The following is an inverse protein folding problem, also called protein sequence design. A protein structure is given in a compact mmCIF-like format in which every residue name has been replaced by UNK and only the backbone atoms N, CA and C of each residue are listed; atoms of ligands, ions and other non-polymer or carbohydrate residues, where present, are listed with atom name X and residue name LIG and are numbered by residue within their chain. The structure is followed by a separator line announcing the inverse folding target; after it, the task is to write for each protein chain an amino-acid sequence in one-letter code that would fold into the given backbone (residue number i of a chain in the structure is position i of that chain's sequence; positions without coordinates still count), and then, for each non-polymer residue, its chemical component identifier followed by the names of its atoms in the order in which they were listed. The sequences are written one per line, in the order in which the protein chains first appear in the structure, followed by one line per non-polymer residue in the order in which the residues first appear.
data_IF_245024122257
#
_entry.id   IF_245024122257
#
_cell.length_a   1.000
_cell.length_b   1.000
_cell.length_c   1.000
_cell.angle_alpha   90.00
_cell.angle_beta   90.00
_cell.angle_gamma   90.00
#
_symmetry.space_group_name_H-M   'P 1'
#
loop_
_entity.id
_entity.type
_entity.pdbx_description
1 polymer ?
#
# COMPACT_ATOMS: atom_id res chain seq x y z
N UNK A 1 -47.32 45.34 -43.98
CA UNK A 1 -48.54 45.88 -42.40
C UNK A 1 -47.30 45.56 -41.42
N UNK A 2 -47.76 46.91 -40.42
CA UNK A 2 -46.50 47.27 -39.34
C UNK A 2 -46.64 46.39 -38.02
N UNK A 3 -45.54 46.82 -37.05
CA UNK A 3 -45.32 47.08 -35.64
C UNK A 3 -46.65 46.41 -34.85
N UNK A 4 -46.91 45.63 -33.97
CA UNK A 4 -47.45 45.59 -32.46
C UNK A 4 -45.95 45.57 -31.15
N UNK A 5 -45.66 46.66 -31.32
CA UNK A 5 -44.47 46.76 -29.71
C UNK A 5 -45.95 46.63 -28.78
N UNK A 6 -45.90 45.82 -27.82
CA UNK A 6 -46.30 46.12 -26.31
C UNK A 6 -44.88 45.47 -25.13
N UNK A 7 -45.57 46.12 -23.84
CA UNK A 7 -44.22 46.92 -22.66
C UNK A 7 -43.72 45.44 -21.99
N UNK A 8 -42.92 46.00 -21.11
CA UNK A 8 -42.75 45.39 -20.18
C UNK A 8 -43.08 45.81 -18.66
N UNK A 9 -44.02 44.84 -18.06
CA UNK A 9 -44.37 44.89 -16.73
C UNK A 9 -43.73 44.68 -15.73
N UNK A 10 -43.14 45.79 -14.64
CA UNK A 10 -42.22 45.92 -13.63
C UNK A 10 -42.90 44.97 -12.26
N UNK A 11 -42.19 44.50 -11.86
CA UNK A 11 -43.16 43.72 -10.13
C UNK A 11 -42.10 44.33 -9.37
N UNK A 12 -42.67 44.83 -8.22
CA UNK A 12 -42.28 45.44 -7.51
C UNK A 12 -42.15 44.45 -5.93
N UNK A 13 -42.27 43.43 -5.62
CA UNK A 13 -42.27 42.95 -4.28
C UNK A 13 -41.17 42.36 -4.12
N UNK A 14 -40.78 43.29 -2.98
CA UNK A 14 -39.84 43.32 -1.70
C UNK A 14 -39.71 42.12 -1.37
N UNK A 15 -39.25 41.39 -1.18
CA UNK A 15 -38.79 39.65 -0.38
C UNK A 15 -38.08 40.28 0.42
N UNK A 16 -38.44 40.54 1.85
CA UNK A 16 -37.09 40.35 3.33
C UNK A 16 -35.93 39.62 2.84
N UNK A 17 -34.86 40.57 2.39
CA UNK A 17 -33.28 40.03 2.66
C UNK A 17 -33.30 39.17 4.36
N UNK A 18 -33.77 37.93 4.44
CA UNK A 18 -33.17 36.70 5.14
C UNK A 18 -31.84 36.78 5.42
N UNK A 19 -31.08 37.46 6.30
CA UNK A 19 -29.24 37.33 6.12
C UNK A 19 -29.23 35.51 6.68
N UNK A 20 -28.72 34.95 6.05
CA UNK A 20 -28.53 33.44 6.67
C UNK A 20 -27.26 33.52 7.01
N UNK A 21 -26.20 34.92 7.53
CA UNK A 21 -24.85 34.99 7.68
C UNK A 21 -24.60 34.47 9.57
N UNK A 22 -25.64 33.95 10.19
CA UNK A 22 -25.58 33.59 11.10
C UNK A 22 -24.57 32.55 11.00
N UNK A 23 -23.53 32.30 11.02
CA UNK A 23 -22.43 31.91 11.82
C UNK A 23 -22.93 30.97 12.40
N UNK A 24 -23.16 29.48 12.09
CA UNK A 24 -22.79 27.68 12.78
C UNK A 24 -21.02 28.46 12.24
N UNK A 25 -20.60 28.68 13.88
CA UNK A 25 -19.35 28.53 13.83
C UNK A 25 -19.29 26.60 13.77
N UNK A 26 -18.56 26.38 12.67
CA UNK A 26 -18.33 24.65 12.53
C UNK A 26 -17.29 24.79 14.19
N UNK A 27 -18.00 23.79 14.87
CA UNK A 27 -17.36 23.48 16.30
C UNK A 27 -15.83 22.92 15.59
N UNK A 28 -15.01 22.97 15.22
CA UNK A 28 -13.47 22.63 14.62
C UNK A 28 -13.27 22.17 15.89
N UNK A 29 -13.81 20.95 16.03
CA UNK A 29 -13.31 19.60 16.79
C UNK A 29 -11.84 19.72 16.11
N UNK A 30 -10.78 20.71 16.83
CA UNK A 30 -9.67 20.78 16.72
C UNK A 30 -9.05 19.68 16.47
N UNK A 31 -8.19 19.43 15.29
CA UNK A 31 -7.50 18.11 14.59
C UNK A 31 -6.53 18.00 15.55
N UNK A 32 -6.58 17.36 17.07
CA UNK A 32 -5.32 17.23 17.72
C UNK A 32 -4.12 17.21 17.16
N UNK A 33 -3.25 18.16 17.23
CA UNK A 33 -2.05 17.85 15.94
C UNK A 33 -1.14 16.57 16.35
N UNK A 34 -1.84 15.52 15.52
CA UNK A 34 -1.24 14.47 15.66
C UNK A 34 0.12 13.90 15.87
N UNK A 35 0.35 13.93 16.96
CA UNK A 35 1.60 13.81 17.01
C UNK A 35 2.23 12.68 16.08
N UNK A 36 3.77 13.83 15.87
CA UNK A 36 4.29 13.46 14.61
C UNK A 36 5.20 11.70 15.15
N UNK A 37 4.76 10.66 14.63
CA UNK A 37 5.00 9.19 15.01
C UNK A 37 6.50 9.49 15.54
N UNK A 38 7.00 8.83 16.66
CA UNK A 38 8.29 8.62 16.74
C UNK A 38 9.33 8.54 15.01
N UNK A 39 10.48 9.20 14.66
CA UNK A 39 11.12 9.67 13.93
C UNK A 39 10.93 8.08 12.46
N UNK A 40 10.35 7.59 11.99
CA UNK A 40 10.43 6.62 11.02
C UNK A 40 11.99 6.51 10.27
N UNK A 41 12.13 5.19 10.73
CA UNK A 41 13.70 4.44 10.37
C UNK A 41 14.46 5.15 9.21
N UNK A 42 14.89 6.35 8.48
CA UNK A 42 15.47 6.30 7.45
C UNK A 42 16.32 5.20 6.62
N UNK A 43 15.36 5.25 5.33
CA UNK A 43 15.84 4.06 4.87
C UNK A 43 17.27 4.50 3.68
N UNK A 44 18.67 3.96 3.80
CA UNK A 44 19.44 4.34 3.15
C UNK A 44 19.17 4.23 1.81
N UNK A 45 19.88 5.19 0.61
CA UNK A 45 19.86 5.25 -0.95
C UNK A 45 20.81 4.10 -1.69
N UNK A 46 20.58 3.17 -2.59
CA UNK A 46 21.54 2.34 -2.74
C UNK A 46 22.96 2.68 -3.22
N UNK A 47 23.10 4.67 -3.43
CA UNK A 47 24.44 4.63 -3.91
C UNK A 47 25.20 5.28 -2.65
N UNK A 48 24.23 5.62 -1.44
CA UNK A 48 25.14 5.51 -0.06
C UNK A 48 25.72 4.36 0.30
N UNK A 49 25.28 2.98 0.02
CA UNK A 49 25.39 1.11 0.36
C UNK A 49 26.62 1.30 -0.33
N UNK A 50 26.89 2.07 -1.76
CA UNK A 50 27.78 1.67 -3.19
C UNK A 50 29.31 2.39 -2.42
N UNK A 51 28.62 3.25 -2.17
CA UNK A 51 29.79 4.14 -1.71
C UNK A 51 30.59 3.96 -0.02
N UNK A 52 29.72 3.54 0.79
CA UNK A 52 30.17 2.70 2.03
C UNK A 52 30.66 1.42 1.91
N UNK A 53 30.60 1.04 0.78
CA UNK A 53 31.10 -0.37 0.52
C UNK A 53 32.66 -0.11 0.23
N UNK A 54 32.29 0.46 -1.16
CA UNK A 54 33.45 1.35 -1.65
C UNK A 54 35.17 1.97 -1.19
N UNK A 55 34.46 2.89 0.04
CA UNK A 55 35.16 3.52 1.12
C UNK A 55 36.03 2.42 1.47
N UNK A 56 35.27 1.30 1.95
CA UNK A 56 35.84 0.10 3.22
C UNK A 56 36.98 -0.44 2.20
N UNK A 57 36.72 -0.81 0.81
CA UNK A 57 37.36 -1.39 -0.17
C UNK A 57 38.86 -0.84 -0.73
N UNK A 58 38.64 0.38 -0.67
CA UNK A 58 39.41 1.14 -0.99
C UNK A 58 40.71 1.45 0.35
N UNK A 59 39.99 1.37 1.60
CA UNK A 59 40.87 1.30 2.92
C UNK A 59 41.55 0.60 3.24
N UNK A 60 41.15 -0.67 2.89
CA UNK A 60 41.70 -2.03 2.95
C UNK A 60 42.83 -2.48 2.22
N UNK A 61 42.58 -1.80 0.43
CA UNK A 61 43.86 -1.83 -0.22
C UNK A 61 44.78 -0.88 0.27
N UNK A 62 44.36 0.21 0.40
CA UNK A 62 45.45 0.94 1.07
C UNK A 62 46.12 0.62 2.55
N UNK A 63 45.59 0.01 2.98
CA UNK A 63 46.26 -0.79 4.05
C UNK A 63 47.00 -1.90 3.80
N UNK A 64 47.16 -2.65 3.00
CA UNK A 64 47.28 -3.71 2.33
C UNK A 64 48.91 -3.69 1.72
N UNK A 65 48.94 -2.31 0.86
CA UNK A 65 49.58 -1.86 -0.28
C UNK A 65 50.70 -1.03 0.96
N UNK A 66 50.39 -0.27 2.16
CA UNK A 66 51.27 0.47 2.94
C UNK A 66 52.05 -1.05 3.61
N UNK A 67 51.38 -1.75 3.94
CA UNK A 67 51.86 -3.53 4.46
C UNK A 67 53.04 -3.95 4.06
N UNK A 68 52.53 -3.88 2.74
CA UNK A 68 53.55 -4.60 1.09
C UNK A 68 54.91 -4.11 1.32
N UNK A 69 54.85 -2.60 1.74
CA UNK A 69 56.17 -1.69 1.43
C UNK A 69 57.05 -2.08 2.78
N UNK A 70 56.63 -2.60 3.82
CA UNK A 70 57.14 -2.72 5.60
C UNK A 70 58.03 -3.46 5.82
N UNK A 71 57.06 -4.63 5.22
CA UNK A 71 57.56 -6.00 6.19
C UNK A 71 57.81 -7.24 5.36
N UNK A 72 59.15 -7.94 5.26
CA UNK A 72 58.82 -9.15 4.34
C UNK A 72 57.95 -10.37 4.80
N UNK A 73 56.93 -9.92 5.81
CA UNK A 73 56.00 -10.89 6.14
C UNK A 73 54.61 -10.62 5.77
N UNK A 74 54.96 -11.03 4.00
CA UNK A 74 53.58 -10.20 3.23
C UNK A 74 52.28 -11.47 3.22
N UNK A 75 52.81 -13.02 3.62
CA UNK A 75 51.64 -14.05 3.63
C UNK A 75 50.98 -13.67 4.91
N UNK A 76 51.53 -13.61 6.16
CA UNK A 76 51.05 -13.47 7.52
C UNK A 76 49.60 -12.42 7.28
N UNK A 77 50.35 -11.08 6.79
CA UNK A 77 49.51 -9.83 6.73
C UNK A 77 48.24 -10.38 5.83
N UNK A 78 48.51 -11.21 4.53
CA UNK A 78 47.80 -11.62 3.81
C UNK A 78 47.18 -12.59 4.40
N UNK A 79 47.36 -13.92 5.16
CA UNK A 79 46.55 -14.52 6.04
C UNK A 79 45.19 -13.68 6.53
N UNK A 80 45.65 -13.56 7.77
CA UNK A 80 45.17 -12.05 8.74
C UNK A 80 43.82 -11.62 7.74
N UNK A 81 44.29 -10.95 7.15
CA UNK A 81 43.12 -10.26 6.38
C UNK A 81 42.46 -11.03 5.53
N UNK A 82 42.69 -11.79 4.45
CA UNK A 82 41.78 -12.51 4.25
C UNK A 82 40.57 -13.77 5.15
N UNK A 83 41.56 -14.03 6.12
CA UNK A 83 40.53 -14.44 7.22
C UNK A 83 39.32 -13.80 7.73
N UNK A 84 39.86 -12.83 7.82
CA UNK A 84 38.90 -11.20 8.60
C UNK A 84 38.03 -11.18 7.68
N UNK A 85 38.45 -10.90 6.28
CA UNK A 85 37.17 -10.86 4.98
C UNK A 85 36.26 -11.88 5.14
N UNK A 86 36.95 -12.86 4.93
CA UNK A 86 35.84 -14.19 5.02
C UNK A 86 35.30 -14.07 6.27
N UNK A 87 35.80 -13.93 7.51
CA UNK A 87 35.17 -14.15 8.67
C UNK A 87 33.49 -12.84 8.55
N UNK A 88 34.07 -11.90 8.16
CA UNK A 88 32.78 -10.95 8.06
C UNK A 88 31.66 -10.82 6.86
N UNK A 89 32.42 -11.57 5.75
CA UNK A 89 31.29 -12.13 4.66
C UNK A 89 30.39 -13.13 5.48
N UNK A 90 30.78 -13.76 5.91
CA UNK A 90 30.31 -15.31 6.35
C UNK A 90 29.16 -14.69 7.31
N UNK A 91 29.56 -13.62 8.61
CA UNK A 91 29.16 -13.12 9.93
C UNK A 91 27.80 -12.29 8.81
N UNK A 92 28.24 -11.72 7.73
CA UNK A 92 27.49 -10.55 6.78
C UNK A 92 26.05 -11.68 5.96
N UNK A 93 26.57 -12.58 5.66
CA UNK A 93 25.75 -13.73 4.90
C UNK A 93 24.84 -13.93 6.14
N UNK A 94 25.12 -14.17 6.95
CA UNK A 94 24.60 -14.84 8.53
C UNK A 94 23.66 -14.17 8.78
N UNK A 95 23.92 -12.69 8.65
CA UNK A 95 22.65 -11.61 9.24
C UNK A 95 22.24 -11.28 8.08
N UNK A 96 21.82 -11.60 7.23
CA UNK A 96 21.10 -11.15 5.72
C UNK A 96 20.28 -13.31 5.90
N UNK A 97 20.18 -13.43 5.66
CA UNK A 97 19.78 -14.84 5.81
C UNK A 97 18.86 -14.83 7.25
N UNK A 98 19.40 -14.64 8.67
CA UNK A 98 18.35 -14.22 9.24
C UNK A 98 17.58 -13.05 9.17
N UNK A 99 17.81 -12.23 8.62
CA UNK A 99 16.69 -11.05 8.02
C UNK A 99 15.66 -11.15 6.91
N UNK A 100 16.06 -11.97 5.92
CA UNK A 100 15.02 -12.91 5.00
C UNK A 100 13.73 -13.62 5.76
N UNK A 101 14.66 -14.55 6.51
CA UNK A 101 13.95 -15.72 7.21
C UNK A 101 12.66 -15.34 8.01
N UNK A 102 13.05 -13.75 8.57
CA UNK A 102 12.16 -13.17 9.61
C UNK A 102 11.24 -12.38 8.70
N UNK A 103 11.65 -11.84 7.36
CA UNK A 103 10.47 -10.97 6.80
C UNK A 103 9.40 -12.34 6.16
N UNK A 104 10.08 -13.37 5.66
CA UNK A 104 9.26 -14.41 5.32
C UNK A 104 8.61 -15.21 6.63
N UNK A 105 8.81 -15.29 7.52
CA UNK A 105 7.96 -15.32 8.66
C UNK A 105 6.94 -13.96 9.11
N UNK A 106 6.97 -13.14 8.73
CA UNK A 106 6.28 -11.45 9.30
C UNK A 106 5.11 -11.88 8.06
N UNK A 107 5.33 -11.85 6.76
CA UNK A 107 4.45 -12.07 5.26
C UNK A 107 3.67 -13.63 5.56
N UNK A 108 3.77 -14.60 6.50
CA UNK A 108 3.49 -15.78 6.53
C UNK A 108 2.63 -15.27 7.71
N UNK A 109 2.85 -15.06 8.96
CA UNK A 109 1.77 -14.02 9.71
C UNK A 109 0.68 -12.98 9.46
N UNK A 110 1.03 -12.43 8.77
CA UNK A 110 0.25 -11.44 8.19
C UNK A 110 -0.61 -12.24 6.96
N UNK A 111 -0.52 -13.37 6.61
CA UNK A 111 -1.29 -14.25 5.61
C UNK A 111 -2.31 -15.28 6.73
N UNK A 112 -1.78 -15.35 7.14
CA UNK A 112 -2.56 -15.98 9.05
C UNK A 112 -3.68 -14.61 10.11
N UNK A 113 -3.18 -13.51 9.27
CA UNK A 113 -4.16 -12.88 10.48
C UNK A 113 -3.57 -11.90 11.67
N UNK A 114 -1.83 -12.85 11.78
CA UNK A 114 -1.35 -12.75 13.21
C UNK A 114 -0.75 -11.12 13.01
N UNK A 115 -1.49 -9.86 12.15
CA UNK A 115 -0.90 -8.65 12.51
C UNK A 115 0.08 -7.93 13.40
N UNK A 116 -0.39 -8.27 14.72
CA UNK A 116 0.66 -7.65 15.85
C UNK A 116 1.92 -8.48 15.95
N UNK A 117 1.97 -9.72 15.72
CA UNK A 117 3.02 -10.49 15.92
C UNK A 117 4.25 -10.21 14.85
N UNK A 118 3.55 -10.30 13.49
CA UNK A 118 4.33 -9.24 12.61
C UNK A 118 4.49 -8.18 12.52
N UNK A 119 4.13 -7.30 12.88
CA UNK A 119 4.37 -6.21 13.58
C UNK A 119 5.48 -6.12 14.07
N UNK A 120 5.21 -6.30 15.63
CA UNK A 120 6.49 -6.71 16.29
C UNK A 120 7.83 -7.11 16.12
N UNK A 121 7.46 -8.46 14.76
CA UNK A 121 8.74 -8.86 14.48
C UNK A 121 9.49 -8.35 13.38
N UNK A 122 8.73 -7.38 12.28
CA UNK A 122 8.91 -5.98 11.49
C UNK A 122 10.20 -5.00 12.21
N UNK A 123 9.21 -4.49 13.41
CA UNK A 123 9.92 -3.28 13.95
C UNK A 123 11.01 -3.81 14.86
N UNK A 124 11.38 -4.93 15.34
CA UNK A 124 12.47 -5.46 15.62
C UNK A 124 13.78 -5.32 14.42
N UNK A 125 13.27 -6.10 13.49
CA UNK A 125 14.08 -5.80 12.36
C UNK A 125 14.64 -4.69 11.93
N UNK A 126 13.78 -3.14 11.63
CA UNK A 126 13.83 -2.16 11.42
C UNK A 126 14.99 -1.21 12.47
N UNK A 127 14.61 -1.23 13.67
CA UNK A 127 15.38 -1.03 15.14
C UNK A 127 16.58 -1.81 14.51
N UNK A 128 16.93 -2.87 14.44
CA UNK A 128 18.24 -3.61 14.23
C UNK A 128 19.21 -3.37 13.42
N UNK A 129 20.10 -2.90 13.79
CA UNK A 129 21.62 -1.85 13.17
C UNK A 129 22.00 -3.19 12.30
N UNK A 130 22.28 -4.23 12.43
CA UNK A 130 22.64 -5.60 11.72
C UNK A 130 21.57 -6.34 10.72
N UNK A 131 20.31 -5.50 10.62
CA UNK A 131 19.61 -5.60 9.22
C UNK A 131 20.26 -5.14 7.91
N UNK A 132 20.29 -5.68 7.14
CA UNK A 132 21.29 -5.77 5.75
C UNK A 132 20.25 -3.99 5.26
N UNK A 133 20.97 -3.07 4.54
CA UNK A 133 20.17 -1.76 3.78
C UNK A 133 19.22 -2.18 2.62
N UNK A 134 19.53 -3.41 1.96
CA UNK A 134 18.52 -3.73 0.82
C UNK A 134 17.65 -4.54 1.66
N UNK A 135 17.38 -5.53 2.41
CA UNK A 135 16.27 -5.66 3.48
C UNK A 135 15.14 -5.01 3.96
N UNK A 136 15.93 -3.77 4.72
CA UNK A 136 15.25 -2.85 5.52
C UNK A 136 13.99 -2.37 4.75
N UNK A 137 13.69 -1.40 3.27
CA UNK A 137 12.67 -1.48 2.48
C UNK A 137 11.95 -2.66 2.36
N UNK A 138 11.82 -3.87 2.30
CA UNK A 138 11.23 -5.03 2.12
C UNK A 138 10.59 -5.30 3.83
N UNK A 139 11.21 -5.12 4.88
CA UNK A 139 10.28 -4.89 6.20
C UNK A 139 9.73 -3.72 6.03
N UNK A 140 10.10 -2.65 5.63
CA UNK A 140 9.12 -1.31 5.45
C UNK A 140 7.86 -1.18 5.05
N UNK A 141 7.85 -2.54 3.46
CA UNK A 141 6.92 -2.01 2.73
C UNK A 141 5.81 -3.29 3.60
N UNK A 142 6.18 -4.85 4.12
CA UNK A 142 5.45 -5.42 4.35
C UNK A 142 4.88 -4.65 6.31
N UNK A 143 5.82 -3.81 7.26
CA UNK A 143 5.07 -2.93 8.15
C UNK A 143 3.90 -2.28 7.63
N UNK A 144 4.36 -1.57 6.04
CA UNK A 144 2.84 -1.15 5.54
C UNK A 144 1.64 -2.17 5.51
N UNK A 145 2.10 -2.83 4.90
CA UNK A 145 0.55 -3.87 4.75
C UNK A 145 0.08 -4.32 5.98
N UNK A 146 0.67 -4.00 7.26
CA UNK A 146 -0.01 -4.42 8.99
C UNK A 146 -0.48 -2.83 8.94
N UNK A 147 0.26 -2.19 8.68
CA UNK A 147 -0.88 -1.16 9.02
C UNK A 147 -2.44 -0.49 8.13
N UNK A 148 -2.55 -0.73 6.71
CA UNK A 148 -3.13 -1.45 5.93
C UNK A 148 -4.50 -2.39 6.99
N UNK A 149 -3.70 -3.23 7.13
CA UNK A 149 -4.64 -4.65 7.86
C UNK A 149 -5.08 -3.82 9.18
N UNK A 150 -4.61 -2.89 9.95
CA UNK A 150 -4.99 -1.88 11.19
C UNK A 150 -6.00 -0.90 10.89
N UNK A 151 -6.01 -0.50 9.58
CA UNK A 151 -6.69 0.72 9.05
C UNK A 151 -6.17 1.91 9.57
N UNK A 152 -4.73 1.98 9.48
CA UNK A 152 -3.72 3.20 9.76
C UNK A 152 -3.19 3.19 8.22
N UNK A 153 -4.16 3.82 7.73
CA UNK A 153 -4.36 4.47 6.29
C UNK A 153 -2.96 4.89 5.97
N UNK A 154 -2.74 6.46 6.36
CA UNK A 154 -1.83 7.04 6.59
C UNK A 154 -0.27 6.90 6.88
N UNK A 155 -0.26 6.38 8.12
CA UNK A 155 0.57 5.39 8.14
C UNK A 155 1.34 4.57 7.25
N UNK A 156 0.34 3.91 6.75
CA UNK A 156 0.59 2.79 5.41
C UNK A 156 1.24 3.34 4.26
N UNK A 157 0.57 4.88 4.25
CA UNK A 157 0.89 5.56 2.72
C UNK A 157 2.55 6.54 3.33
N UNK A 158 2.82 6.62 4.33
CA UNK A 158 4.04 7.28 4.89
C UNK A 158 5.33 6.64 4.48
N UNK A 159 5.15 5.12 4.85
CA UNK A 159 5.78 3.57 5.05
C UNK A 159 6.22 3.45 3.31
N UNK A 160 4.80 3.11 2.52
CA UNK A 160 5.45 3.33 1.41
C UNK A 160 5.88 4.40 0.59
N UNK A 161 5.73 5.10 1.14
CA UNK A 161 6.41 6.65 0.40
C UNK A 161 7.98 6.54 0.55
N UNK A 162 8.33 5.98 1.90
CA UNK A 162 9.51 5.58 2.30
C UNK A 162 10.42 4.45 1.66
N UNK A 163 9.53 4.06 1.48
CA UNK A 163 9.76 2.22 0.34
C UNK A 163 10.38 2.95 -1.33
N UNK A 164 9.43 3.55 -1.81
CA UNK A 164 9.90 4.46 -3.02
C UNK A 164 10.63 5.18 -3.12
N UNK A 165 10.93 6.16 -2.25
CA UNK A 165 11.76 7.35 -2.00
C UNK A 165 13.23 6.42 -1.86
N UNK A 166 13.50 5.61 -1.17
CA UNK A 166 15.03 4.81 -0.65
C UNK A 166 15.77 4.48 -2.17
N UNK A 167 14.82 4.64 -3.20
CA UNK A 167 15.31 4.06 -4.88
C UNK A 167 15.79 2.73 -4.88
N UNK A 168 14.90 1.74 -4.36
CA UNK A 168 15.67 0.96 -4.55
C UNK A 168 14.53 -0.17 -5.45
N UNK A 169 13.88 0.26 -6.00
CA UNK A 169 12.51 0.17 -6.54
C UNK A 169 13.01 0.70 -8.33
N UNK A 170 13.84 1.02 -8.37
CA UNK A 170 14.49 1.67 -9.73
C UNK A 170 14.61 0.76 -10.85
N UNK A 171 14.92 1.24 -12.07
CA UNK A 171 15.58 0.04 -13.05
C UNK A 171 16.43 -0.28 -12.82
N UNK A 172 16.99 -2.08 -12.52
CA UNK A 172 18.08 -2.82 -12.90
C UNK A 172 18.65 -2.74 -11.31
N UNK A 173 17.30 -2.38 -10.33
CA UNK A 173 17.65 -2.57 -8.77
C UNK A 173 17.38 -4.48 -8.59
N UNK A 174 18.12 -4.48 -7.29
CA UNK A 174 17.47 -5.60 -6.44
C UNK A 174 15.90 -6.01 -6.36
N UNK A 175 15.42 -4.93 -5.66
CA UNK A 175 14.13 -5.12 -5.78
C UNK A 175 13.05 -4.72 -6.84
N UNK A 176 13.32 -4.62 -7.69
CA UNK A 176 12.18 -4.37 -9.52
C UNK A 176 11.22 -4.71 -9.15
N UNK A 177 11.55 -6.30 -8.89
CA UNK A 177 10.36 -7.07 -9.02
C UNK A 177 9.30 -6.94 -8.11
N UNK A 178 9.31 -6.24 -6.92
CA UNK A 178 8.27 -5.49 -6.10
C UNK A 178 7.97 -4.09 -6.01
N UNK A 179 8.52 -3.97 -7.06
CA UNK A 179 7.74 -2.46 -7.64
C UNK A 179 6.12 -2.27 -7.55
N UNK A 180 5.54 -3.59 -8.51
CA UNK A 180 4.35 -3.54 -9.00
C UNK A 180 3.56 -3.67 -7.59
N UNK A 181 3.93 -4.55 -6.78
CA UNK A 181 3.61 -4.90 -5.43
C UNK A 181 3.33 -3.80 -4.66
N UNK A 182 4.77 -3.15 -4.54
CA UNK A 182 4.49 -1.38 -3.64
C UNK A 182 3.63 -0.80 -4.01
N UNK A 183 3.36 -0.40 -5.30
CA UNK A 183 2.38 0.75 -6.01
C UNK A 183 1.21 0.36 -5.53
N UNK A 184 0.59 -1.00 -5.82
CA UNK A 184 -0.66 -1.24 -5.91
C UNK A 184 -1.18 -1.12 -4.38
N UNK A 185 -0.42 -1.40 -3.40
CA UNK A 185 -0.30 -1.26 -2.09
C UNK A 185 -0.64 0.18 -1.45
N UNK A 186 0.62 0.85 -1.97
CA UNK A 186 0.12 2.61 -2.28
C UNK A 186 -1.73 2.78 -3.07
N UNK A 187 -1.41 2.51 -4.19
CA UNK A 187 -3.44 2.48 -4.59
C UNK A 187 -4.13 2.05 -3.69
N UNK A 188 -3.82 0.84 -3.08
CA UNK A 188 -4.88 0.46 -2.42
C UNK A 188 -5.09 1.19 -0.62
N UNK A 189 -3.92 1.86 -0.15
CA UNK A 189 -3.64 2.43 1.16
C UNK A 189 -4.41 3.89 0.62
N UNK A 190 -4.37 4.54 -0.35
CA UNK A 190 -4.74 5.98 -0.52
C UNK A 190 -6.48 5.77 -1.22
N UNK A 191 -6.87 4.45 -1.62
CA UNK A 191 -8.39 4.25 -2.07
C UNK A 191 -9.19 4.22 -0.47
N UNK A 192 -8.49 3.20 0.33
CA UNK A 192 -8.93 3.38 1.69
C UNK A 192 -8.95 4.94 2.54
N UNK A 193 -8.12 5.03 2.55
CA UNK A 193 -8.18 7.00 3.02
C UNK A 193 -8.75 7.40 2.20
N UNK A 194 -9.83 7.16 1.19
CA UNK A 194 -10.75 7.86 0.32
C UNK A 194 -9.61 9.16 -0.38
N UNK A 195 -8.32 9.18 -0.48
CA UNK A 195 -7.38 10.28 -1.34
C UNK A 195 -7.31 9.35 -3.02
N UNK A 196 -8.51 9.22 -3.57
CA UNK A 196 -8.95 8.83 -5.06
C UNK A 196 -8.05 9.71 -6.00
N UNK A 197 -7.33 10.79 -5.51
CA UNK A 197 -6.50 11.58 -6.72
C UNK A 197 -5.17 10.63 -6.75
N UNK A 198 -4.73 10.47 -5.07
CA UNK A 198 -3.25 9.97 -5.09
C UNK A 198 -3.50 8.43 -5.34
N UNK A 199 -4.21 7.97 -5.07
CA UNK A 199 -4.63 6.11 -5.82
C UNK A 199 -4.52 6.62 -7.15
N UNK A 200 -4.88 7.16 -7.86
CA UNK A 200 -4.93 7.25 -9.66
C UNK A 200 -3.22 7.74 -9.76
N UNK A 201 -2.50 8.66 -9.39
CA UNK A 201 -1.36 8.69 -9.39
C UNK A 201 -0.44 7.76 -8.81
N UNK A 202 -0.34 7.31 -7.97
CA UNK A 202 0.47 5.80 -7.83
C UNK A 202 -0.14 4.56 -8.66
N UNK A 203 -1.04 4.56 -8.81
CA UNK A 203 -1.61 3.68 -10.10
C UNK A 203 -0.73 3.93 -11.27
N UNK A 204 -0.89 5.13 -11.90
CA UNK A 204 0.03 5.25 -13.20
C UNK A 204 1.02 5.37 -12.74
N UNK A 205 1.87 6.04 -11.87
CA UNK A 205 3.69 5.42 -11.82
C UNK A 205 4.08 4.36 -11.52
N UNK A 206 2.81 3.52 -10.84
CA UNK A 206 3.47 1.55 -10.76
C UNK A 206 3.26 1.26 -11.73
N UNK A 207 2.55 1.67 -13.45
CA UNK A 207 2.16 1.72 -14.77
C UNK A 207 3.48 1.66 -15.22
N UNK A 208 3.79 2.52 -14.85
CA UNK A 208 5.22 3.20 -15.88
C UNK A 208 6.93 2.64 -15.27
N UNK A 209 6.42 2.05 -14.22
CA UNK A 209 7.48 0.75 -13.43
C UNK A 209 7.93 -0.27 -13.47
N UNK A 210 6.42 -0.49 -13.83
CA UNK A 210 6.53 -2.31 -13.38
C UNK A 210 6.94 -2.69 -15.26
N UNK A 211 7.23 -4.04 -15.56
CA UNK A 211 6.92 -4.70 -16.30
C UNK A 211 6.12 -5.54 -15.96
N UNK A 212 5.00 -6.09 -16.83
CA UNK A 212 3.43 -7.07 -17.03
C UNK A 212 3.20 -7.45 -15.72
N UNK A 213 3.16 -6.95 -14.55
CA UNK A 213 2.73 -7.82 -13.71
C UNK A 213 1.48 -7.25 -12.86
N UNK A 214 0.00 -7.57 -13.99
CA UNK A 214 -1.20 -7.74 -13.52
C UNK A 214 -1.45 -7.77 -12.36
N UNK A 215 -1.48 -9.37 -12.01
CA UNK A 215 -1.84 -10.14 -10.89
C UNK A 215 -1.31 -8.56 -9.56
N UNK A 216 -0.87 -8.18 -9.51
CA UNK A 216 -1.14 -7.33 -8.24
C UNK A 216 -1.85 -6.48 -7.91
N UNK A 217 -2.66 -5.78 -9.14
CA UNK A 217 -3.71 -4.74 -9.43
C UNK A 217 -4.96 -5.23 -9.55
N UNK A 218 -5.09 -5.84 -9.17
CA UNK A 218 -6.54 -7.08 -9.18
C UNK A 218 -7.45 -6.08 -8.01
N UNK A 219 -6.75 -6.21 -6.93
CA UNK A 219 -7.24 -5.89 -5.85
C UNK A 219 -7.66 -4.05 -5.74
N UNK A 220 -6.52 -3.61 -6.38
CA UNK A 220 -6.18 -2.46 -5.78
C UNK A 220 -7.51 -1.78 -7.25
N UNK A 221 -7.39 -2.09 -8.31
CA UNK A 221 -7.86 -1.67 -9.15
C UNK A 221 -9.32 -1.92 -8.69
N UNK A 222 -9.98 -3.13 -8.44
CA UNK A 222 -11.47 -3.29 -7.63
C UNK A 222 -11.73 -2.13 -6.62
N UNK A 223 -11.18 -2.03 -6.11
CA UNK A 223 -11.19 -1.29 -4.89
C UNK A 223 -11.42 0.30 -5.38
N UNK A 224 -10.66 0.52 -6.36
CA UNK A 224 -10.48 1.83 -7.17
C UNK A 224 -11.61 2.37 -7.70
N UNK A 225 -12.28 1.43 -8.63
CA UNK A 225 -14.01 1.04 -9.08
C UNK A 225 -14.36 1.52 -8.58
N UNK A 226 -15.04 0.74 -7.24
CA UNK A 226 -15.87 0.47 -6.54
C UNK A 226 -15.95 1.94 -5.25
N UNK A 227 -14.73 2.35 -5.48
CA UNK A 227 -14.99 3.88 -4.21
C UNK A 227 -14.92 4.76 -5.47
N UNK A 228 -14.84 4.84 -6.90
CA UNK A 228 -15.08 5.81 -7.88
C UNK A 228 -16.70 5.90 -8.09
N UNK A 229 -17.77 4.22 -7.88
CA UNK A 229 -19.01 5.04 -8.09
C UNK A 229 -18.96 3.62 -9.49
N UNK A 230 -18.33 3.23 -9.97
CA UNK A 230 -18.10 2.35 -11.13
C UNK A 230 -18.15 1.34 -10.94
N UNK A 231 -19.58 0.51 -10.53
CA UNK A 231 -20.18 -0.39 -10.36
C UNK A 231 -20.03 -1.51 -11.76
N UNK A 232 -20.66 -1.10 -12.54
CA UNK A 232 -20.55 -2.09 -13.75
C UNK A 232 -19.45 -2.28 -14.43
N UNK A 233 -18.15 -1.16 -14.52
CA UNK A 233 -16.89 -1.38 -15.27
C UNK A 233 -16.26 -2.18 -13.57
N UNK A 234 -16.76 -2.67 -12.77
CA UNK A 234 -15.87 -3.30 -11.50
C UNK A 234 -16.40 -4.75 -12.13
N UNK A 235 -17.63 -4.92 -11.72
CA UNK A 235 -18.75 -6.61 -12.44
C UNK A 235 -17.89 -6.98 -13.41
N UNK A 236 -17.95 -6.59 -14.69
CA UNK A 236 -17.27 -6.36 -16.53
C UNK A 236 -15.94 -6.91 -16.05
N UNK A 237 -15.33 -6.23 -15.06
CA UNK A 237 -13.63 -6.66 -14.68
C UNK A 237 -13.62 -7.56 -14.29
N UNK A 238 -14.17 -7.80 -13.17
CA UNK A 238 -14.09 -9.35 -12.16
C UNK A 238 -14.40 -10.29 -12.79
N UNK A 239 -15.78 -10.15 -14.08
CA UNK A 239 -16.38 -11.18 -14.68
C UNK A 239 -15.17 -11.81 -15.73
N UNK A 240 -15.00 -10.75 -16.32
CA UNK A 240 -13.90 -10.99 -18.03
C UNK A 240 -12.13 -11.21 -17.22
N UNK A 241 -12.19 -11.35 -15.78
CA UNK A 241 -10.31 -11.89 -15.89
C UNK A 241 -10.48 -12.91 -14.48
N UNK A 242 -12.05 -13.41 -13.97
CA UNK A 242 -11.81 -14.25 -13.09
C UNK A 242 -10.88 -15.45 -12.85
N UNK A 243 -10.58 -15.88 -13.98
CA UNK A 243 -9.86 -17.08 -14.35
C UNK A 243 -8.63 -16.54 -14.06
N UNK A 244 -7.93 -15.37 -14.36
CA UNK A 244 -6.45 -14.93 -14.11
C UNK A 244 -6.19 -14.83 -12.55
N UNK A 245 -7.85 -13.86 -12.17
CA UNK A 245 -7.88 -13.72 -10.55
C UNK A 245 -7.71 -14.67 -9.95
N UNK A 246 -8.49 -16.01 -10.24
CA UNK A 246 -8.14 -17.34 -9.34
C UNK A 246 -6.57 -18.03 -9.38
N UNK A 247 -5.94 -18.15 -10.23
CA UNK A 247 -4.60 -18.32 -10.70
C UNK A 247 -3.75 -17.42 -10.05
N UNK A 248 -3.82 -16.34 -9.80
CA UNK A 248 -2.67 -15.52 -9.04
C UNK A 248 -2.78 -14.73 -7.82
N UNK A 249 -4.10 -14.67 -7.56
CA UNK A 249 -4.38 -13.91 -6.24
C UNK A 249 -4.71 -14.72 -5.11
N UNK A 250 -4.23 -14.32 -3.94
CA UNK A 250 -4.07 -15.49 -2.77
C UNK A 250 -5.97 -15.18 -2.36
N UNK A 251 -5.96 -16.60 -1.81
CA UNK A 251 -7.28 -16.69 -1.24
C UNK A 251 -7.96 -15.16 -0.13
N UNK A 252 -7.26 -14.70 0.48
CA UNK A 252 -7.53 -13.55 0.92
C UNK A 252 -8.22 -12.68 0.48
N UNK A 253 -6.98 -12.31 -1.05
CA UNK A 253 -7.46 -11.27 -2.13
C UNK A 253 -8.92 -11.34 -3.06
N UNK A 254 -9.12 -12.93 -2.97
CA UNK A 254 -10.07 -13.08 -3.85
C UNK A 254 -11.44 -12.71 -3.33
N UNK A 255 -11.24 -13.20 -1.40
CA UNK A 255 -12.67 -12.91 -0.97
C UNK A 255 -12.60 -11.40 -0.46
N UNK A 256 -12.07 -10.38 -1.01
CA UNK A 256 -12.27 -9.13 -0.62
C UNK A 256 -12.81 -8.86 -1.80
N UNK A 257 -12.24 -9.06 -3.54
CA UNK A 257 -12.76 -9.32 -4.66
C UNK A 257 -14.35 -9.72 -4.92
N UNK A 258 -14.48 -11.04 -4.34
CA UNK A 258 -16.09 -11.65 -3.81
C UNK A 258 -16.97 -10.15 -2.84
N UNK A 259 -16.52 -9.45 -1.78
CA UNK A 259 -17.03 -8.77 -1.25
C UNK A 259 -17.62 -7.74 -1.58
N UNK A 260 -16.47 -6.95 -2.46
CA UNK A 260 -16.43 -5.76 -3.53
C UNK A 260 -17.49 -5.93 -4.78
N UNK A 261 -17.49 -7.59 -5.02
CA UNK A 261 -18.42 -7.71 -6.17
C UNK A 261 -20.07 -7.80 -5.30
N UNK A 262 -19.72 -8.60 -4.35
CA UNK A 262 -21.28 -8.50 -3.37
C UNK A 262 -21.89 -7.36 -3.52
N UNK A 263 -21.01 -6.16 -2.70
CA UNK A 263 -21.37 -5.14 -2.09
C UNK A 263 -21.54 -3.64 -3.98
N UNK A 264 -21.08 -4.03 -5.38
CA UNK A 264 -21.21 -3.51 -6.19
C UNK A 264 -22.31 -4.12 -6.60
N UNK A 265 -23.11 -5.27 -6.42
CA UNK A 265 -24.42 -5.63 -6.70
C UNK A 265 -25.62 -4.95 -6.44
N UNK A 266 -25.44 -5.04 -4.73
CA UNK A 266 -26.22 -4.49 -3.60
C UNK A 266 -26.69 -2.60 -4.18
N UNK A 267 -25.15 -2.21 -4.31
CA UNK A 267 -25.65 -0.64 -5.27
C UNK A 267 -25.94 -0.43 -6.31
N UNK A 268 -25.87 -1.39 -7.09
CA UNK A 268 -27.07 -1.45 -8.53
C UNK A 268 -28.26 -1.61 -8.28
N UNK A 269 -28.64 -3.22 -7.18
CA UNK A 269 -29.56 -2.95 -7.27
C UNK A 269 -30.66 -1.92 -6.23
N UNK A 270 -30.01 -1.19 -5.84
CA UNK A 270 -30.15 0.39 -4.85
C UNK A 270 -30.82 1.49 -6.31
N UNK A 271 -30.20 1.47 -7.27
CA UNK A 271 -30.04 2.49 -8.39
C UNK A 271 -31.40 1.87 -9.11
N UNK A 272 -31.33 0.80 -9.37
CA UNK A 272 -32.12 0.70 -10.76
C UNK A 272 -33.18 -0.49 -10.09
N UNK A 273 -34.68 -0.16 -9.82
CA UNK A 273 -35.55 -0.92 -9.43
C UNK A 273 -35.92 -1.91 -10.41
N UNK A 274 -34.92 -2.25 -11.53
CA UNK A 274 -35.02 -3.64 -12.30
C UNK A 274 -33.73 -3.41 -13.17
N UNK A 275 -32.08 -3.84 -12.10
CA UNK A 275 -31.16 -4.13 -12.86
C UNK A 275 -31.45 -5.82 -13.28
N UNK A 276 -31.53 -6.06 -14.82
CA UNK A 276 -31.74 -7.33 -15.54
C UNK A 276 -30.01 -7.51 -16.30
N UNK A 277 -29.12 -7.37 -15.81
CA UNK A 277 -28.04 -7.32 -15.99
C UNK A 277 -27.14 -8.67 -15.99
N UNK A 278 -26.13 -9.11 -16.43
CA UNK A 278 -25.59 -10.67 -16.79
C UNK A 278 -25.50 -11.21 -15.05
N UNK A 279 -25.54 -10.43 -14.61
CA UNK A 279 -25.03 -10.83 -12.99
C UNK A 279 -26.56 -10.96 -11.96
N UNK A 280 -27.51 -10.26 -12.60
CA UNK A 280 -29.12 -10.91 -11.67
C UNK A 280 -29.21 -11.75 -11.21
N UNK A 281 -28.63 -13.24 -11.71
CA UNK A 281 -28.48 -14.54 -10.69
C UNK A 281 -27.92 -14.47 -9.87
N UNK A 282 -26.71 -14.37 -9.61
CA UNK A 282 -26.09 -14.04 -8.80
C UNK A 282 -26.29 -13.54 -6.89
N UNK A 283 -26.80 -14.72 -6.35
CA UNK A 283 -27.16 -14.71 -5.04
C UNK A 283 -25.85 -14.11 -3.86
N UNK A 284 -26.10 -12.85 -3.48
CA UNK A 284 -25.23 -12.49 -2.47
C UNK A 284 -24.59 -12.82 -1.48
N UNK A 285 -25.53 -13.44 -0.88
CA UNK A 285 -25.20 -14.34 0.16
C UNK A 285 -24.25 -15.54 -0.38
N UNK A 286 -24.23 -15.90 -1.90
CA UNK A 286 -23.40 -17.03 -2.34
C UNK A 286 -22.14 -16.45 -2.22
N UNK A 287 -21.68 -15.04 -2.66
CA UNK A 287 -20.84 -14.40 -2.77
C UNK A 287 -19.93 -13.97 -1.67
N UNK A 288 -20.59 -13.53 -0.63
CA UNK A 288 -20.04 -13.80 1.15
C UNK A 288 -19.91 -15.18 1.82
N UNK A 289 -20.08 -16.07 1.15
CA UNK A 289 -20.07 -17.50 2.11
C UNK A 289 -18.85 -17.56 1.78
N UNK A 290 -18.31 -17.59 3.46
CA UNK A 290 -16.80 -17.94 3.66
C UNK A 290 -16.46 -16.64 4.00
N UNK A 291 -16.47 -15.54 3.99
CA UNK A 291 -15.96 -14.81 4.54
C UNK A 291 -16.56 -14.39 6.30
N UNK A 292 -15.50 -14.65 7.24
CA UNK A 292 -15.07 -14.53 8.48
C UNK A 292 -15.57 -13.61 9.07
N UNK A 293 -16.59 -12.92 9.84
CA UNK A 293 -17.11 -12.04 10.75
C UNK A 293 -15.57 -11.15 11.34
N UNK A 294 -15.05 -9.91 11.34
CA UNK A 294 -14.19 -9.58 11.59
C UNK A 294 -12.74 -9.36 10.83
N UNK A 295 -12.70 -10.15 10.11
CA UNK A 295 -11.61 -10.25 8.75
C UNK A 295 -11.47 -9.58 7.63
N UNK A 296 -12.44 -8.81 7.94
CA UNK A 296 -12.08 -7.58 7.18
C UNK A 296 -12.51 -5.78 7.39
N UNK A 297 -12.58 -5.85 8.45
CA UNK A 297 -13.20 -4.68 9.39
C UNK A 297 -12.36 -3.55 8.95
N UNK A 298 -11.05 -3.51 8.64
CA UNK A 298 -10.16 -2.53 8.60
C UNK A 298 -10.55 -1.93 7.23
N UNK A 299 -11.25 -2.77 5.86
CA UNK A 299 -11.72 -1.51 4.94
C UNK A 299 -12.71 -0.92 5.10
N UNK A 300 -13.48 -0.85 6.06
CA UNK A 300 -14.91 -0.24 6.23
C UNK A 300 -14.61 0.27 7.24
N UNK A 301 -13.43 1.04 7.85
CA UNK A 301 -13.14 1.96 8.36
C UNK A 301 -12.98 3.38 8.02
N UNK A 302 -12.60 3.82 6.81
CA UNK A 302 -13.04 4.90 6.13
C UNK A 302 -13.92 5.07 4.47
N UNK A 303 -14.71 3.99 5.14
CA UNK A 303 -16.15 3.41 4.46
C UNK A 303 -17.10 3.47 4.44
N UNK A 304 -17.69 4.25 5.32
CA UNK A 304 -19.45 4.41 5.74
C UNK A 304 -20.25 3.14 5.11
N UNK A 305 -20.29 3.46 4.07
CA UNK A 305 -21.23 2.69 2.95
C UNK A 305 -20.96 1.40 2.91
N UNK A 306 -19.77 0.73 2.80
CA UNK A 306 -19.47 -0.40 3.07
C UNK A 306 -19.43 -1.16 4.20
N UNK A 307 -19.37 -0.05 5.53
CA UNK A 307 -19.81 -0.66 6.45
C UNK A 307 -21.26 -0.84 7.09
N UNK A 308 -21.96 -0.35 6.53
CA UNK A 308 -23.30 -0.55 6.88
C UNK A 308 -23.82 -1.69 5.81
N UNK A 309 -23.49 -1.91 4.64
CA UNK A 309 -23.50 -3.07 4.16
C UNK A 309 -23.04 -4.26 4.60
N UNK A 310 -21.67 -4.55 5.04
CA UNK A 310 -21.44 -5.44 6.06
C UNK A 310 -21.73 -5.61 7.13
N UNK A 311 -22.11 -4.51 7.98
CA UNK A 311 -23.27 -4.67 9.42
C UNK A 311 -24.13 -5.13 8.95
N UNK A 312 -25.17 -5.04 7.85
CA UNK A 312 -26.57 -5.77 7.62
C UNK A 312 -25.96 -6.84 6.73
N UNK A 313 -24.94 -7.08 6.73
CA UNK A 313 -24.73 -9.08 5.92
C UNK A 313 -23.58 -9.78 7.61
N UNK A 314 -23.55 -8.97 8.37
CA UNK A 314 -22.86 -9.80 9.56
C UNK A 314 -22.21 -10.06 9.72
N UNK A 315 -20.96 -9.21 8.77
CA UNK A 315 -19.46 -9.37 8.28
C UNK A 315 -18.57 -8.55 9.35
N UNK A 316 -19.21 -7.94 9.85
CA UNK A 316 -18.09 -7.21 11.38
C UNK A 316 -18.05 -7.73 12.68
N UNK A 317 -17.50 -7.48 13.57
CA UNK A 317 -17.09 -8.17 14.80
C UNK A 317 -17.63 -7.50 15.70
#
# INVERSE_FOLDING_TARGET
MPEQSTPPAANPGAEPTHDPSQELEPTSLARQPREVNPALPKLLKPRQVSLRAFGVVLGIELLAGLGWALTSWTWLAFALLFGGLLGWSFRRRGDAHRAIAANERARELLDLGRADEAASLLDQLLASRRTPPNIRPLAAYYRALVAIRRGEFSEARERIHMVVDSGWLGNRKTLQSLAPAVYAAATLASVLDGDLQAAVRWRAEGHRCAADLERHWFVANAFLLARDDAWEQLLRELGSKWDAIEGTVSGAGIRQLQLLEAYALTRLGEREDNYRGVHSGQEISALIHGIRPGRFDYLARCWPELREFMQAHGLLA
#
